data_IF_750537531030
#
_entry.id   IF_750537531030
#
_cell.length_a   1.000
_cell.length_b   1.000
_cell.length_c   1.000
_cell.angle_alpha   90.00
_cell.angle_beta   90.00
_cell.angle_gamma   90.00
#
_symmetry.space_group_name_H-M   'P 1'
#
loop_
_entity.id
_entity.type
_entity.pdbx_description
1 polymer ?
#
# COMPACT_ATOMS: atom_id res chain seq x y z
N UNK A 1 -3.81 -13.85 26.62
CA UNK A 1 -3.58 -13.70 25.26
C UNK A 1 -5.28 -14.11 24.98
N UNK A 2 -5.51 -13.01 23.65
CA UNK A 2 -6.74 -13.84 23.38
C UNK A 2 -6.33 -14.65 22.24
N UNK A 3 -7.36 -15.91 21.92
CA UNK A 3 -6.74 -16.52 20.90
C UNK A 3 -8.00 -15.97 19.55
N UNK A 4 -6.92 -16.15 18.24
CA UNK A 4 -7.30 -15.35 17.53
C UNK A 4 -8.17 -17.17 17.15
N UNK A 5 -9.24 -16.24 16.21
CA UNK A 5 -9.96 -17.39 15.48
C UNK A 5 -9.12 -17.65 14.29
N UNK A 6 -9.92 -19.75 13.72
CA UNK A 6 -8.85 -19.75 12.82
C UNK A 6 -9.83 -19.04 11.57
N UNK A 7 -10.38 -18.61 11.05
CA UNK A 7 -10.93 -17.68 10.00
C UNK A 7 -10.22 -16.32 10.36
N UNK A 8 -10.02 -15.60 11.49
CA UNK A 8 -9.61 -14.57 11.85
C UNK A 8 -8.19 -14.31 11.09
N UNK A 9 -7.13 -15.73 11.84
CA UNK A 9 -5.66 -15.80 11.16
C UNK A 9 -5.54 -16.37 9.75
N UNK A 10 -6.42 -17.28 9.12
CA UNK A 10 -7.03 -17.15 8.15
C UNK A 10 -6.65 -15.75 6.75
N UNK A 11 -7.65 -14.95 7.27
CA UNK A 11 -8.03 -14.00 6.45
C UNK A 11 -6.68 -12.81 6.80
N UNK A 12 -5.90 -12.62 8.17
CA UNK A 12 -5.17 -11.92 8.18
C UNK A 12 -3.80 -12.41 7.37
N UNK A 13 -3.97 -13.58 7.22
CA UNK A 13 -2.48 -14.62 6.34
C UNK A 13 -2.75 -13.68 4.79
N UNK A 14 -3.74 -14.04 4.38
CA UNK A 14 -4.07 -13.61 3.18
C UNK A 14 -4.45 -11.99 3.10
N UNK A 15 -4.68 -10.99 3.97
CA UNK A 15 -4.59 -9.89 3.73
C UNK A 15 -3.02 -9.24 3.84
N UNK A 16 -2.03 -9.91 4.45
CA UNK A 16 -0.61 -9.36 4.64
C UNK A 16 0.03 -9.92 3.60
N UNK A 17 -0.48 -11.08 2.68
CA UNK A 17 0.28 -11.42 1.98
C UNK A 17 -0.31 -10.51 0.49
N UNK A 18 -1.45 -10.49 0.61
CA UNK A 18 -1.57 -9.13 -0.32
C UNK A 18 -1.02 -7.96 -0.28
N UNK A 19 -0.91 -7.51 0.75
CA UNK A 19 0.32 -6.41 0.38
C UNK A 19 1.85 -6.94 0.13
N UNK A 20 2.08 -8.06 0.40
CA UNK A 20 3.67 -8.03 0.06
C UNK A 20 3.92 -8.61 -1.29
N UNK A 21 2.62 -9.26 -1.97
CA UNK A 21 2.54 -10.16 -3.46
C UNK A 21 2.75 -8.64 -4.06
N UNK A 22 1.80 -7.70 -3.48
CA UNK A 22 1.76 -6.58 -5.09
C UNK A 22 3.01 -5.55 -4.82
N UNK A 23 3.57 -5.73 -3.52
CA UNK A 23 4.93 -5.27 -3.02
C UNK A 23 5.78 -5.65 -3.98
N UNK A 24 6.31 -6.76 -4.23
CA UNK A 24 7.13 -7.67 -4.92
C UNK A 24 6.95 -7.31 -6.10
N UNK A 25 5.42 -7.53 -6.94
CA UNK A 25 5.28 -7.39 -8.05
C UNK A 25 5.61 -6.11 -9.06
N UNK A 26 4.91 -5.25 -8.46
CA UNK A 26 5.23 -3.50 -8.78
C UNK A 26 6.76 -3.07 -8.53
N UNK A 27 6.97 -2.42 -9.67
CA UNK A 27 8.55 -2.20 -9.84
C UNK A 27 9.27 -1.29 -8.94
N UNK A 28 8.11 -0.08 -8.68
CA UNK A 28 8.78 1.01 -7.67
C UNK A 28 8.63 0.57 -6.62
N UNK A 29 7.66 -0.01 -6.01
CA UNK A 29 6.93 -0.29 -4.63
C UNK A 29 8.40 -0.99 -3.71
N UNK A 30 8.96 -0.75 -2.38
CA UNK A 30 9.88 -1.14 -1.54
C UNK A 30 10.31 -2.54 -1.74
N UNK A 31 11.35 -3.37 -1.50
CA UNK A 31 11.34 -4.73 -0.71
C UNK A 31 10.41 -5.18 0.44
N UNK A 32 10.03 -6.35 0.20
CA UNK A 32 9.14 -6.75 1.60
C UNK A 32 10.82 -7.40 2.10
N UNK A 33 10.49 -7.03 3.48
CA UNK A 33 11.61 -7.52 4.39
C UNK A 33 10.96 -8.87 5.43
N UNK A 34 9.48 -8.42 5.98
CA UNK A 34 9.04 -9.17 6.81
C UNK A 34 7.38 -9.63 6.88
N UNK A 35 6.89 -10.56 6.90
CA UNK A 35 5.59 -10.28 6.55
C UNK A 35 5.32 -11.63 8.15
N UNK A 36 4.04 -10.75 8.76
CA UNK A 36 4.05 -11.60 10.04
C UNK A 36 1.73 -11.12 10.22
N UNK A 37 1.50 -12.59 10.92
CA UNK A 37 0.43 -12.63 11.55
C UNK A 37 -0.08 -12.38 12.57
N UNK A 38 1.42 -12.09 13.64
CA UNK A 38 1.62 -11.95 15.10
C UNK A 38 0.63 -10.01 15.37
N UNK A 39 -0.43 -10.31 15.28
CA UNK A 39 -0.57 -8.94 16.14
C UNK A 39 0.27 -7.87 17.09
N UNK A 40 -0.05 -6.51 16.51
CA UNK A 40 1.19 -5.32 17.25
C UNK A 40 0.39 -4.64 17.50
N UNK A 41 0.32 -4.21 18.89
CA UNK A 41 -0.98 -2.72 19.05
C UNK A 41 -2.64 -3.24 18.36
N UNK A 42 -3.22 -2.37 17.47
CA UNK A 42 -4.42 -3.02 17.61
C UNK A 42 -4.26 -3.06 15.96
N UNK A 43 -3.08 -3.72 15.45
CA UNK A 43 -3.04 -4.27 13.91
C UNK A 43 -2.88 -5.67 14.04
N UNK A 44 -3.60 -6.53 13.27
CA UNK A 44 -3.89 -8.10 13.32
C UNK A 44 -2.66 -8.91 12.73
N UNK A 45 -2.39 -7.72 12.21
CA UNK A 45 -1.06 -8.18 11.02
C UNK A 45 0.48 -7.11 10.90
N UNK A 46 1.72 -7.45 10.20
CA UNK A 46 2.12 -6.05 9.22
C UNK A 46 3.23 -7.10 8.18
N UNK A 47 2.98 -6.11 7.11
CA UNK A 47 4.14 -6.48 6.37
C UNK A 47 5.62 -5.04 6.40
N UNK A 48 6.21 -5.76 6.69
CA UNK A 48 7.25 -4.29 6.86
C UNK A 48 8.08 -4.45 5.49
N UNK A 49 7.89 -3.47 4.84
CA UNK A 49 9.39 -2.77 3.50
C UNK A 49 10.48 -1.86 4.07
N UNK A 50 11.31 -2.20 3.13
CA UNK A 50 12.57 -1.16 3.48
C UNK A 50 13.22 -0.88 2.11
N UNK A 51 13.22 0.39 2.07
CA UNK A 51 14.26 0.58 0.99
C UNK A 51 14.99 0.43 0.76
N UNK A 52 15.88 0.08 -0.54
CA UNK A 52 17.38 -0.62 -0.94
C UNK A 52 18.00 0.59 -0.43
N UNK A 53 17.85 1.83 -0.87
CA UNK A 53 19.05 2.88 -0.46
C UNK A 53 17.55 4.00 0.07
N UNK A 54 18.43 4.63 1.52
CA UNK A 54 18.27 6.05 1.59
C UNK A 54 17.84 7.33 0.42
N UNK A 55 16.20 7.55 0.39
CA UNK A 55 16.01 8.64 -0.18
C UNK A 55 15.42 9.43 0.14
N UNK A 56 15.66 10.46 -0.05
CA UNK A 56 15.18 12.39 0.36
C UNK A 56 13.98 12.60 -0.39
N UNK A 57 14.11 12.06 -2.01
CA UNK A 57 12.81 12.34 -2.67
C UNK A 57 11.93 10.85 -3.29
N UNK A 58 10.83 11.22 -3.53
CA UNK A 58 9.86 10.05 -4.06
C UNK A 58 9.50 10.22 -5.03
N UNK A 59 9.59 9.63 -6.47
CA UNK A 59 8.57 10.07 -6.98
C UNK A 59 7.23 9.63 -7.16
N UNK A 60 6.15 10.34 -8.18
CA UNK A 60 5.26 10.19 -8.54
C UNK A 60 4.63 8.72 -8.70
N UNK A 61 5.41 7.81 -9.64
CA UNK A 61 5.62 6.52 -9.65
C UNK A 61 5.49 5.48 -8.25
N UNK A 62 6.62 6.04 -7.29
CA UNK A 62 6.44 5.08 -5.97
C UNK A 62 5.34 5.63 -5.47
N UNK A 63 4.88 6.89 -5.43
CA UNK A 63 3.37 6.79 -4.74
C UNK A 63 2.32 5.83 -5.34
N UNK A 64 2.24 5.86 -6.60
CA UNK A 64 1.28 4.59 -7.22
C UNK A 64 1.64 3.73 -6.53
N UNK A 65 2.34 3.19 -6.59
CA UNK A 65 3.07 1.71 -6.40
C UNK A 65 2.94 1.88 -4.91
N UNK A 66 2.86 2.12 -4.05
CA UNK A 66 3.01 2.27 -2.31
C UNK A 66 1.25 2.39 -2.53
N UNK A 67 0.18 3.32 -3.07
CA UNK A 67 -1.08 3.17 -2.98
C UNK A 67 -1.32 1.65 -3.21
N UNK A 68 -1.14 1.34 -4.77
CA UNK A 68 -1.49 0.21 -5.06
C UNK A 68 -1.37 -0.97 -3.93
N UNK A 69 -0.20 -1.35 -3.28
CA UNK A 69 0.20 -1.84 -2.59
C UNK A 69 -0.61 -1.63 -0.94
N UNK A 70 -0.93 -0.42 -0.60
CA UNK A 70 -1.86 -0.45 0.38
C UNK A 70 -2.90 -0.84 0.31
N UNK A 71 -3.71 -1.00 -1.26
CA UNK A 71 -5.13 -1.26 -1.16
C UNK A 71 -4.85 -3.68 -1.45
N UNK A 72 -3.56 -3.99 -1.38
CA UNK A 72 -3.50 -5.25 -1.69
C UNK A 72 -4.27 -6.09 -1.13
N UNK A 73 -3.98 -5.93 0.57
CA UNK A 73 -4.98 -6.37 1.66
C UNK A 73 -6.59 -6.51 1.90
N UNK A 74 -7.08 -5.52 0.90
CA UNK A 74 -8.54 -4.96 1.01
C UNK A 74 -8.69 -5.86 -0.29
N UNK A 75 -8.17 -6.45 -1.49
CA UNK A 75 -8.16 -6.59 -2.47
C UNK A 75 -8.17 -7.95 -2.21
N UNK A 76 -7.24 -8.47 -1.91
CA UNK A 76 -6.92 -9.70 -1.28
C UNK A 76 -8.14 -10.36 -0.81
N UNK A 77 -8.67 -9.76 0.57
CA UNK A 77 -10.05 -10.42 1.49
C UNK A 77 -11.28 -10.06 0.60
N UNK A 78 -11.00 -9.46 0.01
CA UNK A 78 -12.45 -9.43 -1.40
C UNK A 78 -12.50 -10.19 -2.38
N UNK A 79 -11.22 -10.65 -2.43
CA UNK A 79 -11.08 -11.69 -3.61
C UNK A 79 -11.24 -13.29 -3.28
N UNK A 80 -10.59 -13.42 -1.99
CA UNK A 80 -10.50 -14.60 -1.10
C UNK A 80 -11.91 -15.12 -0.79
N UNK A 81 -12.46 -14.06 0.29
CA UNK A 81 -13.83 -14.29 0.83
C UNK A 81 -14.66 -13.93 0.14
N UNK A 82 -14.52 -13.01 -0.70
CA UNK A 82 -16.11 -12.40 -1.31
C UNK A 82 -16.68 -11.30 -0.32
N UNK A 83 -15.80 -10.72 0.70
CA UNK A 83 -16.49 -9.61 1.82
C UNK A 83 -15.34 -9.14 2.35
N UNK A 84 -15.21 -7.67 2.77
CA UNK A 84 -14.65 -7.17 3.50
C UNK A 84 -14.97 -6.67 4.87
N UNK A 85 -13.19 -6.93 5.48
CA UNK A 85 -13.71 -6.54 6.74
C UNK A 85 -13.26 -4.96 7.07
N UNK A 86 -13.27 -4.99 8.80
CA UNK A 86 -13.10 -3.83 8.99
C UNK A 86 -11.08 -3.46 9.10
N UNK A 87 -10.48 -5.01 8.84
CA UNK A 87 -9.00 -4.84 8.93
C UNK A 87 -8.68 -3.92 7.76
N UNK A 88 -8.72 -3.30 7.00
CA UNK A 88 -8.36 -2.59 5.80
C UNK A 88 -8.25 -0.89 6.35
N UNK A 89 -9.15 -0.70 7.06
CA UNK A 89 -9.03 0.80 7.61
C UNK A 89 -7.91 1.53 7.75
N UNK A 90 -7.01 1.00 8.34
CA UNK A 90 -5.47 1.74 8.29
C UNK A 90 -5.29 2.24 6.94
N UNK A 91 -5.24 0.79 6.26
CA UNK A 91 -4.73 0.99 4.76
C UNK A 91 -5.30 2.03 4.34
N UNK A 92 -6.86 1.95 4.06
CA UNK A 92 -7.57 2.89 3.50
C UNK A 92 -7.13 4.32 3.48
N UNK A 93 -6.76 4.62 5.05
CA UNK A 93 -6.88 5.74 5.30
C UNK A 93 -5.17 6.34 4.93
N UNK A 94 -4.02 5.23 4.97
CA UNK A 94 -2.84 6.17 4.76
C UNK A 94 -2.70 6.20 2.65
N UNK A 95 -3.67 5.14 2.68
CA UNK A 95 -3.71 5.53 0.81
C UNK A 95 -4.33 7.03 0.36
N UNK A 96 -5.05 7.43 0.72
CA UNK A 96 -6.09 8.25 0.82
C UNK A 96 -5.55 9.19 1.03
N UNK A 97 -4.78 9.49 2.57
CA UNK A 97 -3.39 10.73 2.89
C UNK A 97 -2.50 10.51 1.77
N UNK A 98 -1.83 9.86 1.40
CA UNK A 98 -1.09 10.00 0.45
C UNK A 98 -1.85 10.63 -1.22
N UNK A 99 -3.06 10.20 -1.29
CA UNK A 99 -3.35 10.20 -2.62
C UNK A 99 -3.82 11.73 -2.50
N UNK A 100 -4.11 12.43 -1.69
CA UNK A 100 -4.75 13.74 -0.94
C UNK A 100 -3.31 14.76 -1.37
N UNK A 101 -2.39 14.11 -0.58
CA UNK A 101 -1.06 14.65 -0.90
C UNK A 101 0.00 15.12 -2.04
N UNK A 102 -0.74 13.60 -2.95
CA UNK A 102 0.17 14.19 -4.12
C UNK A 102 -0.50 15.27 -5.18
N UNK A 103 -2.29 14.93 -5.41
CA UNK A 103 -2.88 15.89 -5.72
C UNK A 103 -2.85 17.81 -4.88
N UNK A 104 -2.78 17.68 -3.96
CA UNK A 104 -2.88 18.90 -3.49
C UNK A 104 -1.69 19.54 -2.66
N UNK A 105 -0.27 18.89 -2.60
CA UNK A 105 0.54 19.41 -2.21
C UNK A 105 1.76 19.09 -2.96
N UNK A 106 2.03 18.24 -4.14
CA UNK A 106 3.17 18.04 -4.74
C UNK A 106 2.87 17.87 -6.10
N UNK A 107 1.31 18.91 -6.26
CA UNK A 107 1.47 18.93 -7.42
C UNK A 107 1.57 17.75 -8.84
N UNK A 108 1.15 16.32 -8.34
CA UNK A 108 1.66 15.30 -9.50
C UNK A 108 0.00 15.11 -9.74
N UNK A 109 -0.67 15.41 -9.52
CA UNK A 109 -2.43 15.41 -10.52
C UNK A 109 -2.60 15.67 -12.26
N UNK A 110 -2.11 14.99 -12.75
CA UNK A 110 -2.50 15.83 -14.08
C UNK A 110 -3.80 16.43 -14.30
N UNK A 111 -4.90 16.49 -13.97
CA UNK A 111 -6.54 16.97 -13.78
C UNK A 111 -6.41 17.91 -13.31
N UNK A 112 -5.39 18.34 -11.68
CA UNK A 112 -5.43 19.85 -10.70
C UNK A 112 -4.07 20.40 -11.52
N UNK A 113 -3.77 19.95 -11.93
CA UNK A 113 -1.58 20.34 -12.34
C UNK A 113 -0.90 20.87 -11.03
N UNK A 114 0.09 21.30 -11.51
CA UNK A 114 1.03 21.59 -10.58
C UNK A 114 0.77 22.54 -9.53
N UNK A 115 0.01 22.72 -8.87
CA UNK A 115 -0.38 23.78 -7.91
C UNK A 115 -0.37 23.25 -6.47
N UNK A 116 0.31 23.83 -5.43
CA UNK A 116 0.01 23.69 -3.82
C UNK A 116 -1.29 24.43 -3.65
N UNK A 117 -2.17 23.70 -3.23
CA UNK A 117 -3.34 23.60 -2.68
C UNK A 117 -3.64 23.46 -1.40
N UNK A 118 -2.72 22.73 -1.09
CA UNK A 118 -2.94 22.64 0.43
C UNK A 118 -2.05 23.86 1.59
N UNK A 119 -2.25 24.64 2.39
CA UNK A 119 -1.51 26.01 3.04
C UNK A 119 -0.52 24.72 3.92
N UNK A 120 0.26 25.53 3.79
CA UNK A 120 1.35 24.49 4.72
C UNK A 120 0.86 25.24 6.23
N UNK A 121 0.48 23.77 7.11
CA UNK A 121 -0.73 23.87 8.08
C UNK A 121 1.01 24.74 9.17
N UNK A 122 1.06 26.22 9.15
CA UNK A 122 1.53 26.70 10.28
C UNK A 122 0.29 26.09 11.32
N UNK A 123 0.88 25.91 12.71
CA UNK A 123 -0.17 25.65 13.41
C UNK A 123 -0.61 27.30 13.81
N UNK A 124 -1.47 27.58 13.64
CA UNK A 124 -1.75 29.11 14.09
C UNK A 124 -2.42 28.59 15.13
N UNK A 125 -1.72 29.11 16.04
CA UNK A 125 -2.03 29.37 17.74
C UNK A 125 -3.37 30.13 17.76
N UNK A 126 -4.82 29.37 18.03
CA UNK A 126 -5.80 30.10 18.63
C UNK A 126 -7.02 29.52 17.21
N UNK A 127 -7.38 28.17 17.28
CA UNK A 127 -8.67 27.88 17.05
C UNK A 127 -9.37 28.04 15.66
N UNK A 128 -8.65 28.71 14.98
CA UNK A 128 -9.49 29.54 13.49
C UNK A 128 -9.61 28.56 12.88
N UNK A 129 -10.37 27.60 12.03
CA UNK A 129 -10.80 26.88 11.23
C UNK A 129 -9.70 27.06 10.07
N UNK A 130 -8.80 26.52 9.77
CA UNK A 130 -8.24 26.71 8.43
C UNK A 130 -8.97 26.54 7.28
N UNK A 131 -9.44 28.24 6.64
CA UNK A 131 -10.53 28.42 5.43
C UNK A 131 -9.87 27.86 4.35
N UNK A 132 -10.41 26.83 4.16
CA UNK A 132 -9.67 26.22 2.10
C UNK A 132 -9.69 27.18 1.23
N UNK A 133 -8.36 27.78 0.71
CA UNK A 133 -7.65 28.71 -0.07
C UNK A 133 -8.20 28.24 -1.08
N UNK A 134 -9.17 27.27 -1.45
CA UNK A 134 -9.94 27.06 -3.12
C UNK A 134 -11.56 26.55 -3.26
N UNK A 135 -11.93 26.96 -4.28
CA UNK A 135 -13.34 26.87 -4.17
C UNK A 135 -14.08 25.80 -4.01
N UNK A 136 -15.28 25.40 -3.88
CA UNK A 136 -15.85 24.41 -4.08
C UNK A 136 -15.92 23.57 -5.16
N UNK A 137 -15.89 24.11 -6.51
CA UNK A 137 -15.35 23.17 -7.62
C UNK A 137 -14.15 23.02 -7.91
N UNK A 138 -13.76 23.14 -7.18
CA UNK A 138 -11.41 22.92 -6.66
C UNK A 138 -11.75 21.69 -6.15
N UNK A 139 -12.34 22.04 -5.26
CA UNK A 139 -12.97 21.04 -3.71
C UNK A 139 -13.41 19.46 -4.15
N UNK A 140 -14.13 19.58 -5.28
CA UNK A 140 -15.15 18.70 -5.89
C UNK A 140 -14.25 17.65 -6.72
N UNK A 141 -13.38 18.67 -7.44
CA UNK A 141 -11.79 18.05 -8.50
C UNK A 141 -11.06 17.29 -7.54
N UNK A 142 -10.77 17.80 -6.32
CA UNK A 142 -9.42 16.93 -6.02
C UNK A 142 -10.33 15.71 -5.15
N UNK A 143 -11.73 15.62 -4.80
CA UNK A 143 -11.97 14.56 -4.14
C UNK A 143 -12.24 13.57 -5.12
N UNK A 144 -12.46 13.82 -6.65
CA UNK A 144 -12.67 13.02 -7.44
C UNK A 144 -11.02 12.63 -8.08
N UNK A 145 -10.52 13.23 -8.00
CA UNK A 145 -9.22 12.84 -8.35
C UNK A 145 -8.65 11.76 -7.50
N UNK A 146 -8.66 12.42 -6.12
CA UNK A 146 -8.44 11.31 -5.14
C UNK A 146 -8.80 9.99 -5.02
N UNK A 147 -10.02 9.83 -5.58
CA UNK A 147 -11.01 8.62 -5.83
C UNK A 147 -10.45 7.66 -6.71
N UNK A 148 -10.19 8.27 -8.30
CA UNK A 148 -9.51 7.95 -9.50
C UNK A 148 -8.34 7.37 -8.96
N UNK A 149 -7.58 8.08 -8.08
CA UNK A 149 -6.16 7.35 -7.76
C UNK A 149 -6.38 6.25 -7.22
N UNK A 150 -7.35 6.30 -6.31
CA UNK A 150 -7.11 5.17 -5.30
C UNK A 150 -8.09 3.91 -6.02
N UNK A 151 -9.00 4.12 -6.69
CA UNK A 151 -9.47 2.94 -7.91
C UNK A 151 -8.06 2.51 -8.62
N UNK A 152 -7.41 3.28 -9.19
CA UNK A 152 -6.55 2.91 -9.80
C UNK A 152 -5.74 1.65 -9.15
N UNK A 153 -4.84 2.28 -7.95
CA UNK A 153 -4.32 1.47 -7.08
C UNK A 153 -5.05 -0.05 -6.66
N UNK A 154 -6.41 -0.05 -6.23
CA UNK A 154 -7.30 -1.38 -6.32
C UNK A 154 -7.12 -2.11 -7.99
N UNK A 155 -7.30 -1.58 -9.00
CA UNK A 155 -7.10 -2.14 -10.25
C UNK A 155 -6.06 -2.78 -10.47
N UNK A 156 -4.71 -2.23 -9.97
CA UNK A 156 -3.32 -3.04 -10.09
C UNK A 156 -3.15 -3.91 -9.12
N UNK A 157 -3.49 -3.55 -8.09
CA UNK A 157 -3.59 -4.77 -6.98
C UNK A 157 -4.45 -6.04 -7.52
N UNK A 158 -5.74 -5.75 -8.05
CA UNK A 158 -6.20 -6.88 -8.68
C UNK A 158 -5.84 -7.67 -9.22
N UNK A 159 -5.03 -6.56 -10.23
CA UNK A 159 -4.52 -7.56 -11.75
C UNK A 159 -3.04 -8.33 -11.30
N UNK A 160 -2.44 -7.47 -9.85
CA UNK A 160 -1.13 -8.26 -9.98
C UNK A 160 -0.91 -9.97 -8.86
N UNK A 161 -2.52 -9.30 -7.92
CA UNK A 161 -3.01 -10.72 -7.47
C UNK A 161 -3.98 -11.79 -7.87
N UNK A 162 -4.27 -11.53 -9.11
CA UNK A 162 -5.16 -12.65 -10.16
C UNK A 162 -4.07 -13.25 -10.78
N UNK A 163 -3.25 -12.29 -11.55
CA UNK A 163 -2.13 -12.73 -12.63
C UNK A 163 -1.15 -13.65 -11.56
N UNK A 164 -0.90 -13.53 -10.20
CA UNK A 164 -0.23 -14.55 -9.71
C UNK A 164 -1.06 -14.99 -8.00
N UNK A 165 -2.00 -15.60 -8.52
CA UNK A 165 -2.98 -16.38 -7.03
C UNK A 165 -2.17 -17.37 -6.83
N UNK A 166 -1.63 -18.20 -7.68
CA UNK A 166 -0.48 -19.45 -7.08
C UNK A 166 0.07 -18.49 -5.90
N UNK A 167 0.74 -17.92 -6.39
CA UNK A 167 2.16 -16.72 -5.21
C UNK A 167 1.14 -16.59 -3.96
N UNK A 168 0.14 -15.39 -4.06
CA UNK A 168 -0.70 -15.51 -3.29
C UNK A 168 -0.85 -16.65 -2.02
N UNK A 169 -1.74 -17.22 -2.11
CA UNK A 169 -2.14 -18.78 -1.63
C UNK A 169 -0.58 -19.33 -1.25
N UNK A 170 0.43 -19.54 -1.86
CA UNK A 170 1.53 -20.26 -1.21
C UNK A 170 2.07 -19.28 0.13
N UNK A 171 2.23 -17.61 -0.22
CA UNK A 171 2.10 -17.02 0.94
C UNK A 171 1.39 -17.09 2.05
N UNK A 172 0.56 -16.87 1.70
CA UNK A 172 -0.84 -16.76 2.68
C UNK A 172 -0.28 -18.45 3.89
N UNK A 173 -0.85 -19.65 3.31
CA UNK A 173 -0.53 -20.51 3.66
C UNK A 173 0.70 -20.98 4.22
N UNK A 174 1.92 -20.28 3.99
CA UNK A 174 3.12 -20.52 4.65
C UNK A 174 2.87 -19.53 6.08
N UNK A 175 1.89 -18.56 6.07
CA UNK A 175 1.99 -17.36 7.00
C UNK A 175 1.17 -17.88 8.58
N UNK A 176 0.03 -19.13 7.64
CA UNK A 176 -0.43 -19.85 8.56
C UNK A 176 0.33 -20.90 9.15
N UNK A 177 1.57 -21.47 8.78
CA UNK A 177 1.80 -22.44 9.28
C UNK A 177 3.24 -21.41 9.69
N UNK A 178 3.69 -20.90 10.12
CA UNK A 178 4.88 -20.40 10.82
C UNK A 178 5.02 -19.03 11.23
N UNK A 179 3.64 -18.57 11.21
CA UNK A 179 3.49 -17.04 11.53
C UNK A 179 3.95 -15.69 11.07
N UNK A 180 5.16 -16.07 10.82
CA UNK A 180 5.72 -14.87 10.32
C UNK A 180 7.00 -15.28 9.21
N UNK A 181 7.17 -14.40 8.19
CA UNK A 181 8.33 -14.64 6.86
C UNK A 181 9.40 -13.61 7.19
N UNK A 182 10.57 -14.19 7.52
CA UNK A 182 11.45 -13.26 7.76
C UNK A 182 12.04 -12.66 6.09
N UNK A 183 12.62 -12.00 5.81
CA UNK A 183 12.80 -12.12 4.01
C UNK A 183 13.92 -12.91 3.13
N UNK A 184 14.55 -13.57 3.64
CA UNK A 184 14.68 -14.88 2.62
C UNK A 184 14.17 -15.92 2.68
N UNK A 185 13.27 -16.30 3.66
CA UNK A 185 12.14 -17.11 3.95
C UNK A 185 11.12 -16.55 2.78
N UNK A 186 10.79 -15.28 2.71
CA UNK A 186 9.81 -14.75 1.72
C UNK A 186 9.85 -14.75 0.66
N UNK A 187 11.44 -14.45 0.20
CA UNK A 187 12.06 -14.61 -1.26
C UNK A 187 11.83 -15.89 -1.92
N UNK A 188 12.29 -17.10 -0.76
CA UNK A 188 12.33 -18.04 -1.38
C UNK A 188 10.91 -18.94 -1.54
N UNK A 189 9.73 -18.09 -0.95
CA UNK A 189 8.23 -18.47 -1.72
C UNK A 189 8.17 -17.64 -2.77
N UNK A 190 8.46 -16.78 -3.19
CA UNK A 190 8.13 -15.72 -4.27
C UNK A 190 9.05 -16.28 -5.52
N UNK A 191 10.00 -16.72 -5.75
CA UNK A 191 10.87 -17.29 -6.34
C UNK A 191 10.62 -18.80 -6.85
N UNK A 192 10.02 -19.60 -6.19
CA UNK A 192 9.24 -20.59 -7.19
C UNK A 192 8.23 -20.55 -7.37
N UNK A 193 7.43 -19.09 -7.30
CA UNK A 193 6.74 -18.67 -9.01
C UNK A 193 6.83 -17.84 -9.62
N UNK A 194 8.88 -18.30 -9.59
CA UNK A 194 9.20 -16.98 -11.24
C UNK A 194 8.97 -15.62 -10.64
N UNK A 195 8.49 -15.03 -9.03
CA UNK A 195 8.81 -13.72 -8.94
C UNK A 195 10.31 -13.15 -8.51
N UNK A 196 10.98 -12.29 -9.14
CA UNK A 196 12.57 -11.98 -8.73
C UNK A 196 12.46 -11.30 -7.70
N UNK A 197 13.02 -11.28 -6.61
CA UNK A 197 13.16 -10.47 -5.55
C UNK A 197 14.13 -9.00 -6.17
N UNK A 198 13.67 -8.03 -5.95
CA UNK A 198 14.31 -6.51 -6.08
C UNK A 198 15.72 -6.50 -5.53
N UNK A 199 16.69 -6.37 -6.49
CA UNK A 199 17.88 -6.22 -5.67
C UNK A 199 18.75 -4.37 -6.03
N UNK A 200 19.60 -3.87 -5.66
CA UNK A 200 19.77 -2.61 -5.78
C UNK A 200 20.00 -2.35 -6.94
N UNK A 201 19.66 -1.49 -8.14
CA UNK A 201 19.45 -1.54 -9.25
C UNK A 201 20.50 -0.24 -9.58
N UNK A 202 21.71 -0.72 -9.67
CA UNK A 202 22.57 0.89 -10.10
C UNK A 202 22.22 1.50 -11.38
N UNK A 203 21.41 0.82 -12.16
CA UNK A 203 21.04 1.69 -13.50
C UNK A 203 20.02 2.30 -13.18
N UNK A 204 18.86 2.11 -12.15
CA UNK A 204 17.79 3.27 -11.95
C UNK A 204 17.95 4.67 -11.87
N UNK A 205 19.89 4.98 -11.54
CA UNK A 205 20.46 6.71 -11.34
C UNK A 205 20.50 7.15 -12.44
N UNK A 206 20.20 6.91 -13.63
CA UNK A 206 20.30 7.54 -15.13
C UNK A 206 19.12 7.56 -16.10
N UNK A 207 17.91 7.80 -15.45
CA UNK A 207 16.56 7.64 -16.02
C UNK A 207 15.87 8.92 -15.47
N UNK A 208 16.51 9.51 -15.35
CA UNK A 208 15.95 10.82 -14.33
C UNK A 208 16.27 12.17 -15.65
#
# INVERSE_FOLDING_TARGET
KRLQSDMDRKLTAYHEAGHALVASVLPYADPVHKVSIIARGSAGGYTLKLPIEERKLQSKKEFIDDIAMSMGGYVAEKMIFGDITTGPSSDLQVATNLARAMVTRWGMSDVIGPVALASSGGKREWGESVDKEYSETISTKIDEEVRRIIDDGIKSAEKVLLENRKALDAIANKLIEVETLEKDEYEKVIIAYGIMPKKKNEEKIMKI
#
